data_IF_296310536530
#
_entry.id   IF_296310536530
#
_cell.length_a   1.000
_cell.length_b   1.000
_cell.length_c   1.000
_cell.angle_alpha   90.00
_cell.angle_beta   90.00
_cell.angle_gamma   90.00
#
_symmetry.space_group_name_H-M   'P 1'
#
loop_
_entity.id
_entity.type
_entity.pdbx_description
1 polymer ?
#
# COMPACT_ATOMS: atom_id res chain seq x y z
N UNK A 1 -27.43 -10.44 -7.32
CA UNK A 1 -27.39 -8.90 -8.60
C UNK A 1 -25.99 -8.65 -8.33
N UNK A 2 -25.03 -9.12 -9.61
CA UNK A 2 -23.89 -9.30 -10.05
C UNK A 2 -23.69 -8.39 -11.46
N UNK A 3 -23.11 -6.91 -11.28
CA UNK A 3 -23.03 -5.96 -12.23
C UNK A 3 -21.47 -6.18 -12.15
N UNK A 4 -20.83 -6.61 -12.87
CA UNK A 4 -19.69 -6.84 -13.72
C UNK A 4 -19.34 -5.40 -14.85
N UNK A 5 -18.69 -4.61 -14.95
CA UNK A 5 -18.30 -3.46 -15.45
C UNK A 5 -17.07 -2.80 -14.89
N UNK A 6 -15.81 -3.25 -14.62
CA UNK A 6 -14.96 -2.35 -13.99
C UNK A 6 -13.68 -2.67 -15.05
N UNK A 7 -13.58 -2.15 -16.01
CA UNK A 7 -12.17 -1.83 -16.74
C UNK A 7 -11.55 -0.76 -15.40
N UNK A 8 -10.81 -1.31 -14.35
CA UNK A 8 -9.89 -0.62 -13.61
C UNK A 8 -10.05 -0.37 -12.19
N UNK A 9 -11.27 -0.52 -11.86
CA UNK A 9 -10.97 -0.29 -10.11
C UNK A 9 -11.71 -1.46 -9.43
N UNK A 10 -10.66 -2.40 -8.86
CA UNK A 10 -11.28 -3.65 -7.92
C UNK A 10 -12.69 -3.35 -6.89
N UNK A 11 -13.83 -3.89 -7.35
CA UNK A 11 -14.71 -3.53 -5.52
C UNK A 11 -13.85 -4.07 -4.32
N UNK A 12 -14.18 -3.09 -3.49
CA UNK A 12 -14.16 -3.05 -1.93
C UNK A 12 -13.45 -4.81 -1.42
N UNK A 13 -13.88 -5.51 -1.52
CA UNK A 13 -13.73 -6.84 -1.14
C UNK A 13 -12.82 -7.44 -2.34
N UNK A 14 -12.61 -7.20 -3.21
CA UNK A 14 -11.73 -8.19 -4.29
C UNK A 14 -10.02 -6.73 -4.14
N UNK A 15 -10.25 -5.57 -3.22
CA UNK A 15 -9.32 -5.11 -3.01
C UNK A 15 -8.93 -5.94 -1.51
N UNK A 16 -9.50 -6.24 -0.91
CA UNK A 16 -8.74 -7.05 0.66
C UNK A 16 -8.56 -8.51 0.36
N UNK A 17 -9.32 -9.27 -0.59
CA UNK A 17 -8.92 -10.23 -1.04
C UNK A 17 -7.47 -10.30 -1.50
N UNK A 18 -7.00 -9.29 -2.78
CA UNK A 18 -6.03 -9.50 -3.26
C UNK A 18 -4.88 -8.80 -2.64
N UNK A 19 -5.11 -8.08 -1.33
CA UNK A 19 -4.33 -7.77 -0.26
C UNK A 19 -3.90 -9.03 0.77
N UNK A 20 -4.78 -9.96 1.24
CA UNK A 20 -4.23 -11.00 1.82
C UNK A 20 -3.85 -11.94 0.85
N UNK A 21 -4.18 -11.63 0.28
CA UNK A 21 -3.33 -13.05 -1.00
C UNK A 21 -1.46 -12.94 -1.09
N UNK A 22 -1.71 -11.09 -1.27
CA UNK A 22 -0.47 -11.33 -1.53
C UNK A 22 0.55 -10.96 -0.51
N UNK A 23 -0.13 -10.34 0.99
CA UNK A 23 0.26 -10.59 2.35
C UNK A 23 0.94 -12.35 2.50
N UNK A 24 -0.07 -13.16 2.25
CA UNK A 24 0.36 -14.73 2.21
C UNK A 24 1.17 -14.90 1.98
N UNK A 25 1.43 -14.90 0.69
CA UNK A 25 2.66 -14.94 -0.13
C UNK A 25 3.69 -14.24 0.16
N UNK A 26 3.72 -12.89 0.92
CA UNK A 26 4.63 -12.21 1.34
C UNK A 26 5.58 -13.27 2.42
N UNK A 27 4.68 -13.73 3.84
CA UNK A 27 5.13 -14.36 4.69
C UNK A 27 5.10 -15.57 4.91
N UNK A 28 4.55 -16.01 3.53
CA UNK A 28 5.12 -17.79 2.81
C UNK A 28 6.60 -17.98 2.84
N UNK A 29 7.18 -16.70 2.31
CA UNK A 29 8.48 -16.38 1.86
C UNK A 29 9.68 -15.77 3.04
N UNK A 30 9.17 -15.87 4.44
CA UNK A 30 9.50 -15.59 5.53
C UNK A 30 9.34 -16.61 6.66
N UNK A 31 10.31 -17.19 7.35
CA UNK A 31 10.57 -18.31 8.30
C UNK A 31 9.30 -18.07 9.42
N UNK A 32 9.12 -18.60 10.02
CA UNK A 32 8.15 -18.14 10.88
C UNK A 32 9.01 -17.99 12.55
N UNK A 33 10.51 -17.75 12.30
CA UNK A 33 11.09 -17.31 13.67
C UNK A 33 11.77 -16.17 13.16
N UNK A 34 11.56 -15.20 12.23
CA UNK A 34 11.44 -13.50 11.70
C UNK A 34 10.46 -12.92 12.05
N UNK A 35 10.65 -11.93 12.28
CA UNK A 35 9.30 -10.38 12.44
C UNK A 35 8.77 -10.68 11.13
N UNK A 36 7.58 -10.41 10.72
CA UNK A 36 7.09 -10.10 9.05
C UNK A 36 8.01 -8.85 8.79
N UNK A 37 8.33 -9.16 7.63
CA UNK A 37 9.12 -7.75 7.36
C UNK A 37 8.28 -6.63 6.79
N UNK A 38 7.10 -6.86 6.63
CA UNK A 38 5.89 -6.04 5.88
C UNK A 38 4.72 -6.58 6.87
N UNK A 39 4.40 -4.90 7.21
CA UNK A 39 2.68 -4.97 7.89
C UNK A 39 1.74 -4.35 6.46
N UNK A 40 0.76 -5.10 6.27
CA UNK A 40 -0.24 -4.75 5.38
C UNK A 40 -1.16 -3.84 6.17
N UNK A 41 -1.65 -2.88 6.13
CA UNK A 41 -2.84 -1.80 6.19
C UNK A 41 -4.03 -1.41 5.25
N UNK A 42 -4.89 -1.61 5.15
CA UNK A 42 -6.19 -0.81 4.16
C UNK A 42 -6.74 -0.15 5.28
N UNK A 43 -7.37 0.97 4.71
CA UNK A 43 -7.69 2.52 5.28
C UNK A 43 -9.01 2.95 4.54
N UNK A 44 -10.50 2.64 4.60
CA UNK A 44 -11.70 2.55 3.93
C UNK A 44 -12.21 4.13 4.63
N UNK A 45 -12.04 4.46 5.72
CA UNK A 45 -12.72 5.96 6.36
C UNK A 45 -11.97 7.01 5.81
N UNK A 46 -12.58 7.93 5.61
CA UNK A 46 -12.42 9.59 5.83
C UNK A 46 -12.37 9.88 6.96
N UNK A 47 -11.65 9.79 7.53
CA UNK A 47 -11.06 10.15 9.10
C UNK A 47 -10.38 9.44 9.97
N UNK A 48 -9.69 10.01 10.98
CA UNK A 48 -9.18 9.51 12.16
C UNK A 48 -7.89 9.34 11.70
N UNK A 49 -6.74 7.68 11.72
CA UNK A 49 -5.85 7.40 11.76
C UNK A 49 -5.69 7.62 10.45
N UNK A 50 -6.08 7.38 9.67
CA UNK A 50 -6.30 7.49 7.60
C UNK A 50 -5.91 8.51 7.22
N UNK A 51 -7.04 9.36 8.03
CA UNK A 51 -6.62 11.18 7.68
C UNK A 51 -5.43 11.28 7.60
N UNK A 52 -5.11 11.21 9.51
CA UNK A 52 -3.38 11.54 9.71
C UNK A 52 -2.34 11.08 8.60
N UNK A 53 -2.82 9.56 7.99
CA UNK A 53 -1.51 8.85 7.93
C UNK A 53 -1.73 9.73 5.79
N UNK A 54 -2.63 10.04 5.53
CA UNK A 54 -2.47 10.62 4.07
C UNK A 54 -2.43 12.08 4.38
N UNK A 55 -2.28 13.06 5.34
CA UNK A 55 -1.34 13.97 5.94
C UNK A 55 0.03 14.35 5.80
N UNK A 56 0.41 12.92 6.15
CA UNK A 56 1.79 12.49 6.60
C UNK A 56 2.28 12.53 5.31
N UNK A 57 1.90 10.94 4.42
CA UNK A 57 2.00 11.41 3.29
C UNK A 57 1.94 11.62 1.99
N UNK A 58 1.24 13.45 2.22
CA UNK A 58 0.56 14.12 1.28
C UNK A 58 -0.06 13.56 0.24
N UNK A 59 -0.88 12.46 0.39
CA UNK A 59 -1.69 12.12 -0.48
C UNK A 59 -2.96 12.50 -1.05
N UNK A 60 -3.50 14.28 -0.42
CA UNK A 60 -4.62 14.54 -0.79
C UNK A 60 -5.24 13.93 0.10
N UNK A 61 -6.79 14.48 -1.10
CA UNK A 61 -8.11 14.30 -0.29
C UNK A 61 -8.03 12.87 -0.82
N UNK A 62 -9.20 12.21 0.16
CA UNK A 62 -9.88 10.80 -0.59
C UNK A 62 -10.53 10.74 -1.63
N UNK A 63 -10.09 9.90 -2.76
CA UNK A 63 -10.93 10.31 -4.43
C UNK A 63 -11.62 8.52 -4.25
N UNK A 64 -12.58 8.59 -5.20
CA UNK A 64 -12.72 6.97 -5.64
C UNK A 64 -12.03 6.12 -6.46
N UNK A 65 -10.62 6.53 -6.65
CA UNK A 65 -9.78 5.14 -6.61
C UNK A 65 -8.84 5.09 -5.61
N UNK A 66 -8.51 3.61 -5.35
CA UNK A 66 -7.40 3.12 -4.27
C UNK A 66 -6.24 3.83 -4.29
N UNK A 67 -5.08 4.39 -4.25
CA UNK A 67 -4.20 4.43 -3.77
C UNK A 67 -3.00 3.40 -2.81
N UNK A 68 -1.94 3.20 -3.52
CA UNK A 68 -1.21 2.64 -2.31
C UNK A 68 0.59 3.34 -2.23
N UNK A 69 0.87 3.16 -0.95
CA UNK A 69 1.71 3.60 -0.35
C UNK A 69 2.37 2.58 0.86
N UNK A 70 3.96 2.34 0.34
CA UNK A 70 4.94 1.53 1.25
C UNK A 70 5.56 2.45 2.24
N UNK A 71 5.26 2.38 3.08
CA UNK A 71 5.70 2.87 4.72
C UNK A 71 6.88 2.27 5.26
N UNK A 72 8.09 2.87 4.90
CA UNK A 72 9.92 2.48 5.19
C UNK A 72 10.12 3.31 6.64
N UNK A 73 9.64 2.56 8.02
CA UNK A 73 9.50 3.15 8.97
C UNK A 73 11.52 3.25 9.58
N UNK A 74 12.69 2.96 9.31
CA UNK A 74 13.74 3.57 9.67
C UNK A 74 13.66 5.08 10.17
N UNK A 75 14.62 5.60 11.10
CA UNK A 75 14.82 6.93 11.74
C UNK A 75 14.50 8.00 10.64
N UNK A 76 14.87 7.83 9.36
CA UNK A 76 14.49 8.85 8.73
C UNK A 76 13.23 9.15 7.77
N UNK A 77 12.31 7.96 8.09
CA UNK A 77 10.76 8.28 7.94
C UNK A 77 10.12 8.19 6.30
N UNK A 78 10.68 7.65 5.76
CA UNK A 78 10.61 7.33 4.10
C UNK A 78 9.36 6.37 3.66
N UNK A 79 8.70 6.82 2.93
CA UNK A 79 7.53 6.21 1.84
C UNK A 79 7.53 6.19 0.37
N UNK A 80 7.16 5.46 -0.37
CA UNK A 80 7.14 5.09 -1.76
C UNK A 80 5.55 5.36 -1.79
N UNK A 81 5.60 5.79 -3.10
CA UNK A 81 4.16 5.97 -4.01
C UNK A 81 3.96 5.25 -5.02
N UNK A 82 3.23 4.43 -5.46
CA UNK A 82 2.42 3.76 -6.38
C UNK A 82 1.94 4.77 -7.08
N UNK A 83 2.47 4.74 -8.50
CA UNK A 83 1.85 5.27 -9.45
C UNK A 83 0.61 4.90 -10.17
N UNK A 84 -0.29 4.88 -9.93
CA UNK A 84 -1.24 3.52 -11.01
C UNK A 84 -2.54 3.28 -10.37
N UNK A 85 -3.30 2.31 -11.16
CA UNK A 85 -3.73 1.36 -10.72
C UNK A 85 -3.65 0.48 -9.65
N UNK A 86 -4.37 0.38 -8.41
CA UNK A 86 -3.96 -0.59 -7.44
C UNK A 86 -4.52 -1.76 -7.68
N UNK A 87 -3.35 -3.03 -8.48
CA UNK A 87 -3.64 -4.59 -8.44
C UNK A 87 -3.18 -5.35 -7.83
N UNK A 88 -3.27 -6.13 -7.47
CA UNK A 88 -2.66 -7.49 -7.29
C UNK A 88 -1.18 -7.64 -7.64
N UNK A 89 -0.79 -7.31 -8.99
CA UNK A 89 0.37 -7.61 -9.65
C UNK A 89 1.08 -6.25 -9.21
N UNK A 90 0.21 -5.10 -9.29
CA UNK A 90 1.16 -3.79 -8.99
C UNK A 90 1.89 -3.77 -7.50
N UNK A 91 0.66 -4.16 -6.29
CA UNK A 91 0.86 -4.66 -4.75
C UNK A 91 2.66 -5.45 -5.63
N UNK A 92 2.58 -7.00 -5.60
CA UNK A 92 3.59 -7.66 -6.04
C UNK A 92 4.74 -7.28 -6.13
N UNK A 93 4.66 -6.27 -7.29
CA UNK A 93 5.55 -5.60 -7.80
C UNK A 93 6.55 -4.29 -7.06
N UNK A 94 5.62 -3.88 -6.26
CA UNK A 94 5.89 -2.99 -5.41
C UNK A 94 7.11 -3.38 -4.42
N UNK A 95 6.54 -4.52 -3.47
CA UNK A 95 7.17 -5.20 -2.75
C UNK A 95 8.67 -5.55 -3.33
N UNK A 96 8.96 -5.86 -4.40
CA UNK A 96 10.02 -6.56 -5.24
C UNK A 96 10.50 -5.42 -5.62
N UNK A 97 10.12 -4.50 -6.01
CA UNK A 97 10.84 -2.89 -6.48
C UNK A 97 11.42 -2.47 -4.81
N UNK A 98 10.98 -2.40 -3.80
CA UNK A 98 11.16 -2.27 -2.64
C UNK A 98 12.34 -2.89 -2.38
N UNK A 99 12.42 -4.56 -1.98
CA UNK A 99 13.17 -5.47 -2.21
C UNK A 99 14.32 -5.16 -2.62
N UNK A 100 14.31 -4.88 -4.35
CA UNK A 100 15.65 -4.52 -5.34
C UNK A 100 16.26 -2.69 -4.77
N UNK A 101 15.66 -2.19 -3.88
CA UNK A 101 15.70 -0.51 -3.48
C UNK A 101 15.85 0.11 -5.15
N UNK A 102 14.61 -0.12 -6.18
CA UNK A 102 14.59 0.71 -7.28
C UNK A 102 13.55 1.68 -7.22
N UNK A 103 12.60 1.80 -5.76
CA UNK A 103 11.49 2.33 -5.85
C UNK A 103 12.31 4.11 -5.62
N UNK A 104 11.13 5.16 -5.80
CA UNK A 104 11.72 6.20 -5.81
C UNK A 104 11.42 6.55 -3.68
N UNK A 105 12.30 7.08 -3.42
CA UNK A 105 11.91 7.06 -2.05
C UNK A 105 11.56 8.57 -1.67
N UNK A 106 10.80 9.04 -0.79
CA UNK A 106 9.94 10.47 -0.97
C UNK A 106 10.27 10.60 0.68
N UNK A 107 10.28 11.27 1.12
CA UNK A 107 10.86 12.02 2.55
C UNK A 107 9.23 12.52 3.50
N UNK A 108 8.78 12.10 4.54
CA UNK A 108 8.15 11.86 5.30
C UNK A 108 8.40 13.48 6.12
N UNK A 109 9.45 14.03 6.46
CA UNK A 109 9.68 14.78 6.84
C UNK A 109 9.44 16.38 6.28
N UNK A 110 9.06 17.27 6.90
CA UNK A 110 8.31 18.58 6.58
C UNK A 110 9.85 19.09 6.06
N UNK A 111 10.17 20.07 4.78
CA UNK A 111 11.29 20.74 4.90
C UNK A 111 11.87 21.49 6.03
N UNK A 112 12.05 21.89 6.98
CA UNK A 112 12.33 23.09 7.45
C UNK A 112 12.68 24.22 7.60
#
# INVERSE_FOLDING_TARGET
WRVSTARGVLCRDDLEAALEAVAEEALGSVPEEEDPPFTFAHAQETGGIAQRIRQLLKLGKAGATPEMVLLDLPDDGAYYKHEGAVTKEAMAAMLQGYKAGSLTKLSLKPPE
#
